data_IF_159566103020
#
_entry.id   IF_159566103020
#
_cell.length_a   1.000
_cell.length_b   1.000
_cell.length_c   1.000
_cell.angle_alpha   90.00
_cell.angle_beta   90.00
_cell.angle_gamma   90.00
#
_symmetry.space_group_name_H-M   'P 1'
#
loop_
_entity.id
_entity.type
_entity.pdbx_description
1 polymer ?
#
# COMPACT_ATOMS: atom_id res chain seq x y z
N UNK A 1 12.51 -5.76 3.07
CA UNK A 1 12.08 -5.90 1.83
C UNK A 1 10.72 -5.46 1.31
N UNK A 2 10.58 -5.84 -0.40
CA UNK A 2 9.07 -5.99 -0.86
C UNK A 2 8.36 -6.11 -0.25
N UNK A 3 6.70 -5.01 -0.23
CA UNK A 3 5.62 -5.42 0.45
C UNK A 3 4.43 -5.33 -0.66
N UNK A 4 4.76 -5.12 -1.94
CA UNK A 4 3.67 -4.56 -3.12
C UNK A 4 4.41 -4.15 -4.30
N UNK A 5 3.85 -4.18 -5.21
CA UNK A 5 3.73 -3.42 -6.54
C UNK A 5 3.06 -2.06 -7.17
N UNK A 6 3.70 -1.51 -7.60
CA UNK A 6 3.24 -0.20 -8.22
C UNK A 6 2.76 -0.74 -9.44
N UNK A 7 1.55 0.52 -10.03
CA UNK A 7 0.83 -0.29 -11.08
C UNK A 7 2.21 0.08 -12.23
N UNK A 8 2.83 0.56 -12.15
CA UNK A 8 3.96 0.53 -13.32
C UNK A 8 4.81 -0.63 -12.87
N UNK A 9 4.62 -1.57 -12.31
CA UNK A 9 6.03 -2.85 -11.85
C UNK A 9 7.12 -2.55 -11.04
N UNK A 10 7.08 -1.45 -10.83
CA UNK A 10 8.32 -1.04 -9.73
C UNK A 10 7.59 -1.88 -8.30
N UNK A 11 8.58 -2.44 -7.48
CA UNK A 11 8.09 -3.04 -6.25
C UNK A 11 8.50 -1.62 -5.39
N UNK A 12 7.09 -2.06 -4.44
CA UNK A 12 7.19 -1.52 -3.43
C UNK A 12 7.84 -1.70 -1.68
N UNK A 13 8.76 -1.26 -1.55
CA UNK A 13 9.40 -1.69 -0.12
C UNK A 13 9.05 -1.19 1.53
N UNK A 14 9.18 -1.72 2.39
CA UNK A 14 8.79 -1.51 3.62
C UNK A 14 9.82 -0.56 3.86
N UNK A 15 9.96 0.67 4.56
CA UNK A 15 11.27 1.73 4.67
C UNK A 15 11.11 1.77 6.25
N UNK A 16 10.45 0.71 7.09
CA UNK A 16 11.46 0.28 8.16
C UNK A 16 11.95 -0.77 8.35
N UNK A 17 13.28 -0.41 9.04
CA UNK A 17 14.64 -0.96 9.48
C UNK A 17 14.47 -1.98 10.01
N UNK A 18 15.29 -2.80 10.87
CA UNK A 18 15.10 -3.89 11.82
C UNK A 18 15.26 -3.54 13.00
N UNK A 19 15.79 -2.23 13.18
CA UNK A 19 15.58 -1.59 14.25
C UNK A 19 14.25 -0.27 14.70
N UNK A 20 13.22 -0.87 14.10
CA UNK A 20 12.29 0.48 13.40
C UNK A 20 12.66 1.75 13.12
N UNK A 21 14.02 2.10 12.54
CA UNK A 21 14.75 3.68 11.71
C UNK A 21 13.89 3.87 10.82
N UNK A 22 13.37 5.05 10.21
CA UNK A 22 13.23 5.31 8.57
C UNK A 22 14.61 5.10 8.17
N UNK A 23 14.38 4.13 7.04
CA UNK A 23 15.69 3.81 5.83
C UNK A 23 15.94 4.75 4.75
N UNK A 24 14.85 5.87 5.07
CA UNK A 24 14.63 6.54 3.79
C UNK A 24 15.66 8.09 3.82
N UNK A 25 15.89 8.19 5.29
CA UNK A 25 16.67 8.76 5.46
C UNK A 25 18.41 8.41 5.77
N UNK A 26 18.46 7.47 5.32
CA UNK A 26 19.81 6.66 5.33
C UNK A 26 20.26 6.70 3.60
N UNK A 27 21.43 6.73 3.08
CA UNK A 27 21.63 6.70 1.80
C UNK A 27 21.37 5.35 1.11
N UNK A 28 20.86 5.33 -0.38
CA UNK A 28 20.85 5.96 -1.15
C UNK A 28 19.76 7.28 -1.12
N UNK A 29 19.87 8.51 -1.49
CA UNK A 29 18.35 9.14 -0.83
C UNK A 29 17.49 9.43 -2.34
N UNK A 30 16.34 9.23 -1.94
CA UNK A 30 15.24 9.24 -2.68
C UNK A 30 14.79 10.52 -4.05
N UNK A 31 14.49 9.97 -5.34
CA UNK A 31 14.51 11.22 -5.89
C UNK A 31 12.90 11.41 -5.27
N UNK A 32 12.74 12.80 -6.01
CA UNK A 32 11.09 13.22 -5.94
C UNK A 32 9.57 12.61 -6.25
N UNK A 33 10.16 11.47 -7.27
CA UNK A 33 9.16 10.55 -6.83
C UNK A 33 8.49 9.20 -5.94
N UNK A 34 9.87 9.59 -4.85
CA UNK A 34 9.86 8.55 -3.51
C UNK A 34 10.19 7.30 -3.73
N UNK A 35 11.07 7.04 -4.83
CA UNK A 35 12.00 6.13 -5.11
C UNK A 35 13.03 5.89 -5.35
N UNK A 36 14.30 5.10 -4.72
CA UNK A 36 15.19 5.13 -5.12
C UNK A 36 16.21 3.45 -5.36
N UNK A 37 17.62 3.89 -5.31
CA UNK A 37 18.15 2.85 -6.28
C UNK A 37 19.17 2.32 -5.30
N UNK A 38 19.05 0.52 -4.92
CA UNK A 38 19.47 0.56 -3.55
C UNK A 38 21.09 -0.06 -4.44
N UNK A 39 22.39 -0.79 -3.56
CA UNK A 39 23.47 -1.17 -4.22
C UNK A 39 23.45 -2.24 -4.71
N UNK A 40 22.72 -2.49 -5.66
CA UNK A 40 22.35 -3.91 -6.46
C UNK A 40 21.90 -3.16 -8.02
N UNK A 41 21.27 -2.05 -8.00
CA UNK A 41 20.72 -0.97 -9.18
C UNK A 41 19.40 -1.39 -9.09
N UNK A 42 19.00 -2.25 -7.79
CA UNK A 42 16.88 -1.98 -8.05
C UNK A 42 16.70 -1.07 -7.55
N UNK A 43 15.82 -0.54 -8.48
CA UNK A 43 14.83 0.80 -8.48
C UNK A 43 13.69 0.30 -7.80
N UNK A 44 13.10 0.69 -6.87
CA UNK A 44 12.01 0.34 -5.83
C UNK A 44 11.52 1.72 -4.91
N UNK A 45 10.34 1.98 -4.64
CA UNK A 45 9.66 2.49 -3.94
C UNK A 45 9.81 2.71 -2.43
N UNK A 46 10.06 3.30 -1.41
CA UNK A 46 10.12 3.63 -0.12
C UNK A 46 8.95 4.24 0.22
N UNK A 47 7.94 5.34 -0.40
CA UNK A 47 7.38 6.62 0.04
C UNK A 47 6.49 6.22 -1.42
N UNK A 48 5.35 7.17 -1.24
CA UNK A 48 4.61 7.40 -2.33
C UNK A 48 5.03 7.69 -3.53
N UNK A 49 4.54 6.44 -4.61
CA UNK A 49 5.25 6.79 -5.88
C UNK A 49 4.29 8.05 -6.93
N UNK A 50 4.53 9.10 -6.30
CA UNK A 50 3.58 10.71 -6.74
C UNK A 50 3.68 10.61 -8.09
N UNK A 51 4.73 10.23 -9.08
CA UNK A 51 5.22 10.63 -10.53
C UNK A 51 4.24 9.38 -10.67
N UNK A 52 3.71 8.11 -10.64
CA UNK A 52 3.00 7.83 -11.38
C UNK A 52 1.69 7.74 -11.89
N UNK A 53 1.03 8.71 -11.11
CA UNK A 53 -0.35 9.13 -10.79
C UNK A 53 -0.75 10.70 -10.51
N UNK A 54 -2.24 11.06 -10.95
CA UNK A 54 -2.39 12.45 -10.86
C UNK A 54 -3.25 12.46 -9.67
N UNK A 55 -2.73 13.07 -8.41
CA UNK A 55 -4.14 13.62 -7.23
C UNK A 55 -4.66 14.79 -7.82
N UNK A 56 -6.39 14.84 -7.68
CA UNK A 56 -7.03 15.70 -7.51
C UNK A 56 -7.39 16.15 -6.31
N UNK A 57 -7.45 17.85 -6.39
CA UNK A 57 -6.86 17.80 -4.94
C UNK A 57 -8.15 17.72 -4.08
N UNK A 58 -9.47 17.64 -4.64
CA UNK A 58 -10.21 17.46 -4.12
C UNK A 58 -11.24 16.18 -4.31
N UNK A 59 -10.54 14.87 -4.87
CA UNK A 59 -10.63 13.70 -5.36
C UNK A 59 -10.09 12.50 -4.01
N UNK A 60 -10.61 11.57 -3.97
CA UNK A 60 -9.79 10.68 -3.64
C UNK A 60 -8.91 9.82 -4.41
N UNK A 61 -7.95 9.66 -3.84
CA UNK A 61 -6.40 9.13 -4.62
C UNK A 61 -6.77 8.23 -5.27
N UNK A 62 -6.21 8.17 -6.60
CA UNK A 62 -6.48 7.13 -6.95
C UNK A 62 -5.25 6.00 -7.13
N UNK A 63 -5.93 4.54 -6.98
CA UNK A 63 -4.74 3.29 -6.86
C UNK A 63 -3.42 3.69 -7.30
N UNK A 64 -2.26 3.22 -6.47
CA UNK A 64 -1.15 3.32 -6.91
C UNK A 64 -0.08 2.23 -7.10
N UNK A 65 -1.13 0.88 -6.73
CA UNK A 65 -0.56 -0.34 -6.40
C UNK A 65 -1.26 -0.90 -5.57
N UNK A 66 -0.67 -2.28 -5.76
CA UNK A 66 -0.88 -3.61 -4.81
C UNK A 66 -0.27 -3.93 -3.58
N UNK A 67 -1.04 -4.41 -2.45
CA UNK A 67 0.12 -5.24 -1.85
C UNK A 67 0.18 -6.63 -2.31
N UNK A 68 0.55 -7.44 -1.36
CA UNK A 68 1.44 -8.95 -1.93
C UNK A 68 0.48 -9.94 -1.10
N UNK A 69 -1.07 -9.39 -0.38
CA UNK A 69 -2.17 -9.69 -0.14
C UNK A 69 -2.94 -9.25 -0.96
N UNK A 70 -3.02 -8.51 -2.19
CA UNK A 70 -4.05 -8.30 -3.01
C UNK A 70 -4.60 -7.40 -2.82
N UNK A 71 -4.80 -6.53 -2.06
CA UNK A 71 -5.07 -5.00 -1.19
C UNK A 71 -4.61 -4.44 -1.82
N UNK A 72 -5.56 -3.53 -2.84
CA UNK A 72 -5.21 -1.79 -3.55
C UNK A 72 -4.64 -1.22 -2.35
N UNK A 73 -3.54 -0.36 -2.75
CA UNK A 73 -3.04 0.32 -2.25
C UNK A 73 -3.30 1.78 -2.84
N UNK A 74 -3.62 2.86 -2.28
CA UNK A 74 -3.87 4.54 -2.77
C UNK A 74 -3.01 4.82 -1.96
N UNK A 75 -3.38 6.28 -3.39
CA UNK A 75 -2.83 7.63 -2.57
C UNK A 75 -3.04 8.36 -1.26
N UNK A 76 -2.59 9.52 -0.67
CA UNK A 76 -2.61 9.97 0.52
C UNK A 76 -4.31 10.11 1.01
N UNK A 77 -4.96 10.58 -0.04
CA UNK A 77 -5.91 11.34 -0.02
C UNK A 77 -7.34 10.04 0.11
N UNK A 78 -8.23 10.33 0.98
CA UNK A 78 -9.44 9.44 1.18
C UNK A 78 -10.97 10.61 0.25
N UNK A 79 -11.93 9.86 0.82
CA UNK A 79 -13.14 11.16 0.39
C UNK A 79 -12.81 12.71 0.63
N UNK A 80 -13.26 13.59 -0.43
CA UNK A 80 -13.23 14.63 -0.90
C UNK A 80 -11.85 15.33 -0.57
N UNK A 81 -10.84 14.64 -0.92
CA UNK A 81 -9.67 15.17 -0.91
C UNK A 81 -8.57 14.64 0.36
N UNK A 82 -9.77 14.49 1.41
CA UNK A 82 -8.51 14.77 2.58
C UNK A 82 -8.15 13.26 2.99
N UNK A 83 -6.80 13.93 4.11
CA UNK A 83 -6.29 12.30 4.24
C UNK A 83 -7.34 11.31 5.44
N UNK A 84 -7.70 9.85 5.01
CA UNK A 84 -8.18 9.40 6.11
C UNK A 84 -7.95 9.71 7.72
N UNK A 85 -8.71 9.89 8.42
CA UNK A 85 -8.39 9.59 10.14
C UNK A 85 -8.47 8.33 10.40
N UNK A 86 -9.30 7.71 9.96
CA UNK A 86 -9.67 6.11 10.84
C UNK A 86 -8.99 5.23 10.39
N UNK A 87 -7.30 5.24 9.84
CA UNK A 87 -6.64 3.98 9.38
C UNK A 87 -6.31 2.94 10.41
N UNK A 88 -6.34 1.84 10.33
CA UNK A 88 -5.65 1.08 11.62
C UNK A 88 -4.19 0.79 11.33
N UNK A 89 -4.01 -0.01 12.21
CA UNK A 89 -2.58 -0.59 12.61
C UNK A 89 -1.70 -0.23 11.05
N UNK A 90 -2.75 -1.04 10.48
CA UNK A 90 -1.62 -1.23 9.00
C UNK A 90 -1.78 -0.04 7.84
N UNK A 91 -2.35 0.78 8.29
CA UNK A 91 -2.16 2.20 7.45
C UNK A 91 -3.61 1.75 6.73
N UNK A 92 -4.41 0.85 6.51
CA UNK A 92 -5.65 0.64 5.98
C UNK A 92 -6.76 1.15 6.61
N UNK A 93 -8.21 1.18 5.52
CA UNK A 93 -9.56 1.20 6.13
C UNK A 93 -10.18 0.71 5.51
N UNK A 94 -11.49 0.49 5.77
CA UNK A 94 -12.45 -0.14 5.28
C UNK A 94 -13.98 1.36 5.15
N UNK A 95 -13.88 1.54 3.54
CA UNK A 95 -14.83 2.53 2.80
C UNK A 95 -15.89 1.46 2.08
N UNK A 96 -17.26 2.42 1.89
CA UNK A 96 -17.84 2.24 1.00
C UNK A 96 -17.88 2.50 -0.34
N UNK A 97 -17.93 1.82 -1.77
CA UNK A 97 -18.27 2.10 -2.20
C UNK A 97 -19.25 2.77 -3.22
N UNK A 98 -19.49 3.91 -4.54
CA UNK A 98 -20.59 4.33 -5.03
C UNK A 98 -21.58 3.22 -5.31
N UNK A 99 -21.19 2.43 -5.19
CA UNK A 99 -22.43 0.95 -5.34
C UNK A 99 -23.33 0.34 -3.83
N UNK A 100 -22.55 0.98 -2.94
CA UNK A 100 -22.95 0.63 -1.68
C UNK A 100 -22.01 -0.23 -0.95
N UNK A 101 -21.27 -1.02 -1.62
CA UNK A 101 -20.35 -2.37 -1.20
C UNK A 101 -19.22 -1.74 -0.23
N UNK A 102 -19.48 -2.43 1.04
CA UNK A 102 -18.07 -2.02 1.84
C UNK A 102 -16.75 -2.99 0.83
N UNK A 103 -15.67 -2.22 1.26
CA UNK A 103 -14.42 -2.49 1.00
C UNK A 103 -13.22 -2.55 1.43
N UNK A 104 -11.97 -2.94 2.05
CA UNK A 104 -10.63 -2.53 2.62
C UNK A 104 -9.75 -2.35 1.57
N UNK A 105 -9.02 -1.24 2.21
CA UNK A 105 -7.87 -0.35 0.74
C UNK A 105 -6.84 -0.13 1.61
N UNK A 106 -5.73 0.09 1.37
CA UNK A 106 -4.44 0.90 2.24
C UNK A 106 -4.15 2.25 1.46
N UNK A 107 -3.97 3.00 2.48
CA UNK A 107 -3.29 4.42 1.84
C UNK A 107 -1.49 4.28 1.52
N UNK A 108 -1.02 5.11 1.08
CA UNK A 108 0.39 5.51 1.40
C UNK A 108 0.14 6.68 2.12
N UNK A 109 1.23 7.34 2.82
CA UNK A 109 1.30 8.20 3.94
C UNK A 109 2.43 9.32 3.61
N UNK A 110 1.75 10.47 3.80
CA UNK A 110 3.23 11.74 3.77
C UNK A 110 3.69 11.42 4.95
N UNK A 111 3.89 10.76 5.95
CA UNK A 111 4.52 10.52 7.17
C UNK A 111 4.60 9.29 7.52
N UNK A 112 6.12 8.88 8.35
CA UNK A 112 6.39 7.62 8.59
C UNK A 112 5.63 6.77 8.83
N UNK A 113 4.86 5.28 8.50
CA UNK A 113 6.36 5.01 7.78
C UNK A 113 6.09 4.50 6.41
N UNK A 114 5.05 5.56 5.89
CA UNK A 114 4.98 6.04 4.52
C UNK A 114 4.60 5.12 3.40
N UNK A 115 4.39 3.99 3.77
CA UNK A 115 3.98 2.59 3.08
C UNK A 115 3.49 1.14 4.22
N UNK A 116 2.41 0.51 3.69
CA UNK A 116 1.93 0.32 4.73
C UNK A 116 2.87 -1.21 4.95
N UNK A 117 2.44 -1.65 6.72
CA UNK A 117 3.70 -1.78 7.26
C UNK A 117 3.49 -3.47 7.95
N UNK A 118 1.81 -3.67 7.58
CA UNK A 118 1.29 -5.13 8.16
C UNK A 118 0.33 -5.47 6.83
N UNK A 119 -0.03 -7.13 6.77
CA UNK A 119 -1.09 -7.20 5.64
C UNK A 119 -2.41 -7.79 6.05
N UNK A 120 -3.34 -7.34 5.94
CA UNK A 120 -4.81 -7.78 6.74
C UNK A 120 -5.51 -8.90 5.67
N UNK A 121 -5.43 -8.93 4.08
CA UNK A 121 -5.42 -9.85 3.89
C UNK A 121 -5.01 -11.44 3.69
N UNK A 122 -5.23 -12.37 3.21
CA UNK A 122 -4.63 -13.71 3.47
C UNK A 122 -3.73 -14.09 2.79
N UNK A 123 -2.31 -14.07 3.18
CA UNK A 123 -1.10 -14.91 2.03
C UNK A 123 -0.89 -16.14 2.62
N UNK A 124 -0.51 -17.10 2.27
CA UNK A 124 0.19 -18.04 2.64
C UNK A 124 1.36 -18.54 2.87
N UNK A 125 1.48 -18.43 3.93
CA UNK A 125 3.25 -18.45 4.53
C UNK A 125 4.47 -18.64 4.04
N UNK A 126 3.87 -20.03 2.69
CA UNK A 126 4.80 -20.40 1.76
C UNK A 126 4.82 -19.26 0.80
N UNK A 127 3.55 -18.79 0.16
CA UNK A 127 3.67 -18.13 -0.77
C UNK A 127 4.35 -16.52 -0.53
N UNK A 128 4.22 -16.13 0.87
CA UNK A 128 4.66 -14.74 1.07
C UNK A 128 6.60 -15.16 1.70
N UNK A 129 7.20 -16.17 1.98
CA UNK A 129 8.61 -16.36 1.88
C UNK A 129 9.04 -16.79 0.24
N UNK A 130 8.04 -17.05 -0.65
CA UNK A 130 9.16 -17.43 -1.52
C UNK A 130 9.23 -16.10 -2.61
N UNK A 131 8.67 -15.25 -2.29
CA UNK A 131 8.33 -13.93 -2.97
C UNK A 131 9.31 -13.33 -1.60
N UNK A 132 9.50 -12.68 -0.74
CA UNK A 132 10.29 -12.10 -0.08
C UNK A 132 10.03 -12.45 1.56
N UNK A 133 11.29 -13.64 2.26
CA UNK A 133 11.38 -13.97 3.41
C UNK A 133 10.74 -13.48 4.79
N UNK A 134 11.48 -11.53 4.01
CA UNK A 134 11.35 -11.10 5.47
C UNK A 134 9.30 -10.47 5.73
N UNK A 135 8.44 -10.83 4.09
CA UNK A 135 7.25 -10.82 4.47
C UNK A 135 6.60 -11.74 5.09
N UNK A 136 6.91 -13.12 5.66
CA UNK A 136 6.42 -13.78 6.53
C UNK A 136 6.27 -13.14 7.82
N UNK A 137 7.73 -12.24 8.57
CA UNK A 137 6.98 -11.24 9.52
C UNK A 137 5.83 -10.28 9.19
N UNK A 138 5.41 -9.74 7.91
CA UNK A 138 4.19 -8.95 8.44
C UNK A 138 2.81 -9.11 8.06
N UNK A 139 2.95 -10.76 8.41
CA UNK A 139 1.51 -11.55 8.23
C UNK A 139 1.14 -11.80 9.45
N UNK A 140 0.11 -11.90 9.75
CA UNK A 140 -0.38 -12.67 10.80
C UNK A 140 -0.17 -13.37 11.84
N UNK A 141 0.02 -13.80 13.24
CA UNK A 141 0.80 -14.98 13.89
C UNK A 141 -0.53 -16.19 13.71
N UNK A 142 -1.79 -15.54 13.42
CA UNK A 142 -2.95 -16.92 12.77
C UNK A 142 -3.01 -17.33 11.61
N UNK A 143 -3.27 -18.69 11.68
CA UNK A 143 -3.35 -19.30 10.42
C UNK A 143 -3.90 -18.64 9.40
N UNK A 144 -3.92 -18.42 7.95
CA UNK A 144 -4.66 -17.56 7.16
C UNK A 144 -6.26 -18.12 7.18
N UNK A 145 -6.81 -18.07 7.65
CA UNK A 145 -8.33 -18.01 7.36
C UNK A 145 -9.42 -16.59 6.58
N UNK A 146 -9.90 -16.85 5.52
CA UNK A 146 -10.47 -16.42 4.55
C UNK A 146 -11.17 -14.87 5.45
N UNK A 147 -11.33 -13.79 5.30
CA UNK A 147 -11.75 -12.79 6.19
C UNK A 147 -13.55 -12.69 5.90
N UNK A 148 -13.98 -12.77 6.98
CA UNK A 148 -15.87 -13.22 7.01
C UNK A 148 -16.08 -12.24 6.08
N UNK A 149 -15.69 -10.88 5.55
CA UNK A 149 -16.05 -9.88 5.13
C UNK A 149 -14.90 -10.29 3.49
N UNK A 150 -15.64 -10.74 2.44
CA UNK A 150 -14.64 -10.78 0.91
C UNK A 150 -15.31 -9.47 0.22
N UNK A 151 -14.01 -8.69 -0.54
CA UNK A 151 -14.56 -7.78 -0.96
C UNK A 151 -14.46 -8.09 -2.32
N UNK A 152 -15.06 -7.44 -3.12
CA UNK A 152 -14.88 -7.36 -5.07
C UNK A 152 -14.58 -6.73 -5.46
N UNK A 153 -13.08 -6.49 -6.13
CA UNK A 153 -12.21 -5.45 -6.61
C UNK A 153 -12.07 -5.62 -8.20
N UNK A 154 -12.94 -6.29 -8.71
CA UNK A 154 -13.37 -6.34 -10.03
C UNK A 154 -13.52 -4.90 -11.14
N UNK A 155 -14.09 -3.95 -10.03
CA UNK A 155 -14.52 -2.78 -10.78
C UNK A 155 -13.19 -1.72 -9.79
N UNK A 156 -11.86 -2.15 -10.09
CA UNK A 156 -11.15 -1.13 -9.11
C UNK A 156 -11.28 0.27 -10.00
N UNK A 157 -11.14 0.49 -10.99
CA UNK A 157 -11.05 1.97 -11.03
C UNK A 157 -12.29 2.78 -10.71
N UNK A 158 -13.36 1.80 -11.23
CA UNK A 158 -14.72 2.27 -10.73
C UNK A 158 -15.19 2.99 -9.05
N UNK A 159 -14.09 2.02 -8.23
CA UNK A 159 -14.37 1.73 -7.18
C UNK A 159 -14.79 3.28 -6.44
N UNK A 160 -14.16 4.09 -6.54
CA UNK A 160 -14.62 5.71 -6.10
C UNK A 160 -14.41 6.57 -7.03
N UNK A 161 -14.78 6.35 -8.66
CA UNK A 161 -15.31 7.64 -9.78
C UNK A 161 -16.57 7.56 -9.66
N UNK A 162 -17.11 7.92 -8.74
CA UNK A 162 -18.45 9.33 -8.63
C UNK A 162 -18.01 9.96 -8.74
N UNK A 163 -17.61 10.96 -9.73
CA UNK A 163 -17.39 12.46 -9.95
C UNK A 163 -18.53 12.75 -10.59
N UNK A 164 -19.69 13.03 -9.78
CA UNK A 164 -21.03 13.44 -10.60
C UNK A 164 -20.38 15.48 -10.87
#
# INVERSE_FOLDING_TARGET
GAVGVALNGVPLFNPVGRMGEDTTLSPPALDSCGGGTDHLGLYRYLKDPSCTYSQDPSAHSPIVGFLIDGVPLFGPKGVLGVPPTDLDECGGHRETDYRGHPFYHYHVREAFPYLPQCLRACVSANTAASLNPDVALLLPPEPCAPARDQYSYSDVDALLTATA
#
